data_IF_531880307569
#
_entry.id   IF_531880307569
#
_cell.length_a   1.000
_cell.length_b   1.000
_cell.length_c   1.000
_cell.angle_alpha   90.00
_cell.angle_beta   90.00
_cell.angle_gamma   90.00
#
_symmetry.space_group_name_H-M   'P 1'
#
loop_
_entity.id
_entity.type
_entity.pdbx_description
1 polymer ?
#
# COMPACT_ATOMS: atom_id res chain seq x y z
N UNK A 1 -2.41 -0.94 13.78
CA UNK A 1 -2.32 -2.29 12.43
C UNK A 1 -0.86 -2.34 13.07
N UNK A 2 -0.41 -3.71 13.12
CA UNK A 2 1.14 -3.84 12.90
C UNK A 2 2.15 -3.18 11.93
N UNK A 3 1.96 -3.08 10.80
CA UNK A 3 2.42 -2.35 9.80
C UNK A 3 2.61 -1.17 9.87
N UNK A 4 1.24 -0.27 10.06
CA UNK A 4 1.29 1.09 10.61
C UNK A 4 2.15 1.44 11.22
N UNK A 5 2.25 1.16 11.75
CA UNK A 5 3.23 1.52 13.20
C UNK A 5 4.26 1.34 12.76
N UNK A 6 5.15 0.48 12.21
CA UNK A 6 6.53 0.22 11.88
C UNK A 6 7.23 1.35 10.48
N UNK A 7 5.83 1.65 9.83
CA UNK A 7 5.85 2.91 8.78
C UNK A 7 6.31 4.11 8.93
N UNK A 8 5.22 4.60 10.92
CA UNK A 8 4.84 5.49 11.24
C UNK A 8 5.34 7.01 11.06
N UNK A 9 6.77 6.65 10.45
CA UNK A 9 8.40 7.51 10.93
C UNK A 9 8.89 7.06 9.62
N UNK A 10 8.52 7.03 8.73
CA UNK A 10 8.91 6.52 7.36
C UNK A 10 8.40 7.41 6.15
N UNK A 11 8.91 7.85 5.30
CA UNK A 11 8.54 8.53 4.24
C UNK A 11 8.70 7.32 3.28
N UNK A 12 7.46 7.48 2.65
CA UNK A 12 6.96 6.47 1.36
C UNK A 12 8.57 6.62 0.31
N UNK A 13 8.67 5.75 0.10
CA UNK A 13 9.75 5.56 -0.34
C UNK A 13 9.47 6.22 -1.69
N UNK A 14 10.46 7.16 -2.80
CA UNK A 14 9.99 7.64 -3.84
C UNK A 14 9.59 6.72 -4.99
N UNK A 15 10.02 5.62 -4.94
CA UNK A 15 9.67 4.69 -6.27
C UNK A 15 7.77 4.27 -6.36
N UNK A 16 7.34 4.79 -4.66
CA UNK A 16 6.17 4.55 -5.11
C UNK A 16 5.25 4.55 -6.34
N UNK A 17 6.04 6.68 -6.47
CA UNK A 17 5.25 7.01 -7.51
C UNK A 17 4.74 6.53 -8.83
N UNK A 18 5.67 5.10 -9.04
CA UNK A 18 5.71 4.70 -10.35
C UNK A 18 4.33 3.61 -10.75
N UNK A 19 3.80 3.66 -9.47
CA UNK A 19 2.66 2.58 -9.18
C UNK A 19 1.35 3.91 -8.84
N UNK A 20 1.43 5.01 -9.14
CA UNK A 20 0.58 6.34 -8.31
C UNK A 20 -0.02 6.15 -7.17
N UNK A 21 1.21 5.61 -6.29
CA UNK A 21 0.72 5.84 -4.83
C UNK A 21 1.55 7.05 -3.47
N UNK A 22 0.71 7.42 -3.06
CA UNK A 22 0.80 8.82 -2.67
C UNK A 22 0.68 8.38 -0.91
N UNK A 23 0.13 7.68 -0.51
CA UNK A 23 0.19 7.43 0.98
C UNK A 23 0.49 5.93 1.47
N UNK A 24 0.93 5.41 2.57
CA UNK A 24 1.14 4.48 3.39
C UNK A 24 -0.33 3.79 3.10
N UNK A 25 -1.26 4.12 3.37
CA UNK A 25 -2.64 2.82 3.04
C UNK A 25 -3.06 2.83 1.57
N UNK A 26 -2.57 3.74 0.78
CA UNK A 26 -2.31 3.18 -0.51
C UNK A 26 -1.11 2.13 -1.09
N UNK A 27 -0.15 2.29 -0.57
CA UNK A 27 0.97 1.20 -0.52
C UNK A 27 0.45 0.04 -0.19
N UNK A 28 -0.39 -0.41 1.04
CA UNK A 28 -0.91 -1.62 1.68
C UNK A 28 -1.69 -1.88 0.88
N UNK A 29 -2.76 -1.42 0.23
CA UNK A 29 -4.30 -1.49 -0.78
C UNK A 29 -3.52 -2.12 -1.81
N UNK A 30 -3.06 -1.48 -2.74
CA UNK A 30 -2.33 -1.72 -3.85
C UNK A 30 -1.34 -3.32 -3.92
N UNK A 31 -0.67 -3.30 -3.16
CA UNK A 31 -0.34 -4.75 -2.59
C UNK A 31 -1.50 -5.57 -2.49
N UNK A 32 -2.59 -5.55 -1.81
CA UNK A 32 -3.27 -6.97 -1.29
C UNK A 32 -4.13 -6.82 -3.32
N UNK A 33 -4.77 -5.58 -3.73
CA UNK A 33 -5.68 -5.85 -4.61
C UNK A 33 -4.63 -6.02 -5.96
N UNK A 34 -3.61 -5.87 -5.93
CA UNK A 34 -2.76 -6.46 -7.25
C UNK A 34 -2.49 -7.47 -7.42
N UNK A 35 -2.68 -8.61 -5.97
CA UNK A 35 -2.80 -10.12 -5.92
C UNK A 35 -3.51 -10.89 -6.39
N UNK A 36 -2.93 -11.68 -7.59
CA UNK A 36 -4.22 -12.65 -7.97
C UNK A 36 -4.94 -13.54 -7.59
N UNK A 37 -4.02 -13.63 -6.22
CA UNK A 37 -5.20 -14.41 -5.40
C UNK A 37 -6.06 -13.53 -4.81
N UNK A 38 -5.78 -12.32 -4.54
CA UNK A 38 -7.11 -11.82 -3.76
C UNK A 38 -8.54 -11.42 -4.92
N UNK A 39 -9.31 -11.68 -3.83
CA UNK A 39 -10.49 -11.12 -4.91
C UNK A 39 -11.66 -10.24 -4.57
N UNK A 40 -11.25 -9.80 -2.85
CA UNK A 40 -11.82 -8.31 -2.94
C UNK A 40 -10.97 -8.29 -1.57
N UNK A 41 -10.98 -6.77 -1.49
CA UNK A 41 -10.46 -5.65 -0.89
C UNK A 41 -10.86 -5.01 0.15
N UNK A 42 -11.17 -5.32 1.68
CA UNK A 42 -12.25 -4.86 2.42
C UNK A 42 -11.64 -4.12 3.71
N UNK A 43 -11.10 -2.72 3.41
CA UNK A 43 -10.76 -1.42 4.04
C UNK A 43 -11.22 -1.20 5.18
N UNK A 44 -10.78 -0.64 6.90
CA UNK A 44 -11.45 -0.28 7.72
C UNK A 44 -11.28 1.52 7.02
N UNK A 45 -12.38 1.46 7.71
CA UNK A 45 -12.56 3.36 8.06
C UNK A 45 -13.19 3.70 9.16
N UNK A 46 -13.15 4.59 9.76
CA UNK A 46 -13.34 5.38 10.79
C UNK A 46 -13.68 7.20 10.34
N UNK A 47 -13.28 7.38 9.39
CA UNK A 47 -13.42 8.59 9.04
C UNK A 47 -13.54 9.28 7.34
N UNK A 48 -14.12 9.86 7.17
CA UNK A 48 -14.49 10.07 5.29
C UNK A 48 -13.25 10.64 4.82
N UNK A 49 -12.42 11.21 5.06
CA UNK A 49 -11.14 11.55 4.73
C UNK A 49 -10.37 9.68 4.24
N UNK A 50 -10.46 8.75 5.21
CA UNK A 50 -9.71 7.90 4.85
C UNK A 50 -10.26 6.81 3.92
N UNK A 51 -11.78 7.22 3.61
CA UNK A 51 -12.82 6.56 2.56
C UNK A 51 -11.79 6.90 0.94
N UNK A 52 -11.68 8.18 0.98
CA UNK A 52 -11.09 8.96 -0.05
C UNK A 52 -9.80 8.77 -0.45
N UNK A 53 -8.64 8.20 0.66
CA UNK A 53 -7.23 7.68 0.01
C UNK A 53 -7.51 6.16 0.21
N UNK A 54 -8.21 5.40 0.58
CA UNK A 54 -8.43 4.28 0.16
C UNK A 54 -9.22 3.81 -1.17
N UNK A 55 -9.91 4.59 -1.73
CA UNK A 55 -10.35 4.85 -3.07
C UNK A 55 -9.06 5.16 -3.84
N UNK A 56 -8.13 5.61 -3.25
CA UNK A 56 -6.86 5.78 -4.14
C UNK A 56 -5.97 4.60 -4.51
N UNK A 57 -6.26 3.35 -3.25
CA UNK A 57 -5.50 2.67 -3.54
C UNK A 57 -5.87 1.46 -4.76
N UNK A 58 -7.25 2.01 -4.78
CA UNK A 58 -7.90 1.14 -6.23
C UNK A 58 -7.95 1.57 -7.35
N UNK A 59 -6.97 3.06 -7.68
CA UNK A 59 -6.94 3.34 -8.71
C UNK A 59 -5.42 4.02 -9.21
N UNK A 60 -5.49 4.09 -10.94
CA UNK A 60 -3.64 4.11 -11.46
C UNK A 60 -3.68 2.85 -11.49
N UNK A 61 -2.04 2.69 -12.10
CA UNK A 61 -1.44 1.92 -11.88
C UNK A 61 -1.38 1.05 -10.76
N UNK A 62 -1.42 -0.76 -10.95
CA UNK A 62 -1.45 -1.58 -9.70
C UNK A 62 0.32 -1.75 -10.01
N UNK A 63 0.85 -2.79 -8.68
CA UNK A 63 2.13 -2.91 -8.95
C UNK A 63 1.98 -4.94 -9.50
N UNK A 64 3.14 -4.77 -10.19
CA UNK A 64 3.05 -6.34 -10.74
C UNK A 64 3.71 -7.07 -9.28
N UNK A 65 4.17 -8.26 -10.16
CA UNK A 65 4.84 -9.45 -9.09
C UNK A 65 6.06 -8.90 -8.76
N UNK A 66 6.79 -8.62 -9.71
CA UNK A 66 8.46 -7.59 -9.44
C UNK A 66 8.02 -6.53 -8.50
N UNK A 67 7.34 -5.73 -8.49
CA UNK A 67 7.05 -4.58 -7.72
C UNK A 67 6.30 -5.14 -6.42
N UNK A 68 5.74 -6.12 -6.24
CA UNK A 68 5.13 -6.35 -5.17
C UNK A 68 6.46 -7.08 -4.17
N UNK A 69 7.13 -7.84 -4.65
CA UNK A 69 8.31 -8.46 -4.05
C UNK A 69 9.14 -7.20 -3.63
N UNK A 70 9.22 -6.21 -4.35
CA UNK A 70 10.48 -5.02 -3.98
C UNK A 70 9.41 -4.19 -2.64
N UNK A 71 8.37 -4.48 -2.89
CA UNK A 71 7.37 -3.69 -1.27
C UNK A 71 7.61 -4.63 -0.20
N UNK A 72 7.51 -6.33 -0.43
CA UNK A 72 7.69 -7.39 0.92
C UNK A 72 9.37 -6.73 1.20
N UNK A 73 10.64 -7.16 0.29
CA UNK A 73 11.64 -6.67 0.63
C UNK A 73 11.58 -5.10 1.56
N UNK A 74 11.35 -4.21 0.97
CA UNK A 74 11.40 -2.72 1.50
C UNK A 74 10.60 -2.43 2.84
N UNK A 75 9.54 -3.02 3.16
CA UNK A 75 8.75 -3.43 4.43
C UNK A 75 9.69 -4.63 5.39
N UNK A 76 10.41 -5.44 4.67
CA UNK A 76 11.36 -6.45 5.95
C UNK A 76 12.63 -5.44 6.43
N UNK A 77 13.16 -4.75 5.34
CA UNK A 77 14.07 -4.12 6.15
C UNK A 77 13.72 -2.91 6.76
N UNK A 78 12.42 -2.36 6.72
CA UNK A 78 12.03 -1.27 7.88
C UNK A 78 11.76 -2.02 9.45
N UNK A 79 11.59 -3.61 9.04
CA UNK A 79 11.19 -4.60 10.49
C UNK A 79 12.55 -4.70 10.93
N UNK A 80 13.44 -4.75 10.59
CA UNK A 80 14.91 -4.59 11.20
C UNK A 80 15.45 -4.22 11.84
#
# INVERSE_FOLDING_TARGET
GRLFQAVQNQKLPDWASQFDCRTWAQFFLKYLVSHPAVTCVVPGTAQVKYVADNLGGARGRLPDAAMRKRMEQFIDDIKT
#
